data_IF_854912753351
#
_entry.id   IF_854912753351
#
_cell.length_a   1.000
_cell.length_b   1.000
_cell.length_c   1.000
_cell.angle_alpha   90.00
_cell.angle_beta   90.00
_cell.angle_gamma   90.00
#
_symmetry.space_group_name_H-M   'P 1'
#
loop_
_entity.id
_entity.type
_entity.pdbx_description
1 polymer ?
#
# COMPACT_ATOMS: atom_id res chain seq x y z
N UNK A 1 1.65 -6.02 19.31
CA UNK A 1 2.81 -6.09 18.25
C UNK A 1 1.63 -5.51 16.58
N UNK A 2 2.81 -4.57 16.20
CA UNK A 2 2.05 -4.23 14.97
C UNK A 2 3.04 -5.07 13.91
N UNK A 3 2.53 -5.27 12.81
CA UNK A 3 3.03 -6.52 11.27
C UNK A 3 2.24 -5.20 9.69
N UNK A 4 3.32 -4.47 9.05
CA UNK A 4 3.13 -4.31 8.16
C UNK A 4 3.02 -5.31 7.14
N UNK A 5 2.08 -5.36 5.99
CA UNK A 5 2.14 -6.51 5.25
C UNK A 5 1.31 -5.72 4.08
N UNK A 6 2.78 -4.48 2.89
CA UNK A 6 2.28 -4.10 1.54
C UNK A 6 1.23 -3.22 2.27
N UNK A 7 0.39 -2.94 1.78
CA UNK A 7 -0.93 -2.15 2.01
C UNK A 7 -1.94 -2.25 3.46
N UNK A 8 -1.44 -3.46 3.98
CA UNK A 8 -2.34 -3.68 5.21
C UNK A 8 -1.05 -3.67 6.36
N UNK A 9 -2.16 -2.66 6.83
CA UNK A 9 -1.56 -2.53 8.38
C UNK A 9 -2.24 -3.85 9.61
N UNK A 10 -1.37 -4.69 10.53
CA UNK A 10 -2.35 -5.48 11.34
C UNK A 10 -1.58 -4.95 12.90
N UNK A 11 -2.43 -5.25 13.91
CA UNK A 11 -2.15 -4.75 14.84
C UNK A 11 -2.77 -6.16 15.60
N UNK A 12 -1.87 -6.44 16.76
CA UNK A 12 -2.63 -7.38 17.44
C UNK A 12 -1.73 -7.08 19.42
N UNK A 13 -2.64 -6.86 20.52
CA UNK A 13 -2.10 -6.44 21.74
C UNK A 13 -2.62 -8.01 22.31
N UNK A 14 -1.75 -8.53 23.42
CA UNK A 14 -2.35 -9.28 24.37
C UNK A 14 -1.34 -9.01 25.72
N UNK A 15 -2.46 -9.52 26.39
CA UNK A 15 -1.61 -9.29 27.96
C UNK A 15 -1.99 -10.82 28.88
N UNK A 16 -0.63 -11.33 29.48
CA UNK A 16 -0.85 -12.16 29.98
C UNK A 16 0.04 -12.09 31.31
N UNK A 17 -0.01 -13.11 32.65
CA UNK A 17 1.13 -12.75 33.72
C UNK A 17 2.84 -12.93 33.17
N UNK A 18 2.76 -14.06 32.53
CA UNK A 18 4.05 -14.13 31.81
C UNK A 18 4.27 -13.98 30.34
N UNK A 19 5.27 -12.93 30.21
CA UNK A 19 6.07 -12.18 29.09
C UNK A 19 5.74 -13.23 27.56
N UNK A 20 6.34 -14.38 27.94
CA UNK A 20 6.33 -15.16 26.61
C UNK A 20 5.37 -15.81 26.20
N UNK A 21 3.44 -16.06 27.50
CA UNK A 21 2.83 -16.30 27.08
C UNK A 21 2.10 -15.00 26.43
N UNK A 22 2.36 -13.78 26.45
CA UNK A 22 1.54 -12.68 25.99
C UNK A 22 2.08 -12.36 24.45
N UNK A 23 3.72 -12.63 23.90
CA UNK A 23 4.18 -13.11 22.95
C UNK A 23 3.48 -13.64 21.90
N UNK A 24 3.35 -15.44 22.46
CA UNK A 24 2.29 -16.03 21.55
C UNK A 24 0.92 -16.21 21.41
N UNK A 25 -0.21 -15.33 22.47
CA UNK A 25 -0.99 -15.11 22.34
C UNK A 25 -0.93 -13.59 21.20
N UNK A 26 -0.13 -13.28 21.07
CA UNK A 26 -0.04 -11.78 20.25
C UNK A 26 0.04 -12.34 18.80
N UNK A 27 1.04 -13.55 18.58
CA UNK A 27 1.69 -14.00 17.36
C UNK A 27 0.12 -14.73 16.55
N UNK A 28 -0.48 -15.49 17.67
CA UNK A 28 -2.15 -16.33 17.57
C UNK A 28 -2.86 -15.29 16.58
N UNK A 29 -2.73 -14.46 17.66
CA UNK A 29 -3.78 -12.84 16.96
C UNK A 29 -3.08 -12.56 15.73
N UNK A 30 -2.13 -12.19 15.08
CA UNK A 30 -2.05 -11.79 14.25
C UNK A 30 -2.07 -13.17 12.89
N UNK A 31 -1.43 -14.65 13.19
CA UNK A 31 -2.27 -15.55 12.39
C UNK A 31 -3.24 -16.04 11.89
N UNK A 32 -4.54 -15.08 12.93
CA UNK A 32 -5.65 -15.33 12.35
C UNK A 32 -6.26 -14.25 11.55
N UNK A 33 -5.39 -12.82 11.97
CA UNK A 33 -5.71 -11.62 11.08
C UNK A 33 -4.73 -12.15 9.49
N UNK A 34 -4.23 -12.84 9.06
CA UNK A 34 -3.22 -13.21 7.81
C UNK A 34 -4.31 -14.15 7.61
N UNK A 35 -4.26 -15.43 7.95
CA UNK A 35 -5.66 -16.57 7.56
C UNK A 35 -7.06 -15.51 7.13
N UNK A 36 -7.27 -14.63 7.29
CA UNK A 36 -8.71 -14.16 7.59
C UNK A 36 -8.36 -13.08 5.45
N UNK A 37 -6.61 -12.57 6.03
CA UNK A 37 -6.63 -11.59 4.86
C UNK A 37 -6.46 -12.42 3.65
N UNK A 38 -6.06 -13.63 3.37
CA UNK A 38 -5.88 -14.69 2.62
C UNK A 38 -6.94 -14.85 2.24
N UNK A 39 -7.69 -15.56 3.25
CA UNK A 39 -9.05 -16.21 2.94
C UNK A 39 -9.90 -14.83 1.92
N UNK A 40 -10.15 -13.89 2.66
CA UNK A 40 -10.58 -13.18 2.06
C UNK A 40 -10.12 -12.49 0.25
N UNK A 41 -8.81 -12.56 -0.13
CA UNK A 41 -8.06 -12.66 -1.36
C UNK A 41 -8.67 -13.73 -2.11
N UNK A 42 -8.74 -15.05 -1.37
CA UNK A 42 -8.92 -16.18 -2.32
C UNK A 42 -10.35 -16.53 -3.08
N UNK A 43 -10.89 -16.08 -1.68
CA UNK A 43 -12.97 -15.95 -2.02
C UNK A 43 -13.16 -14.79 -3.33
N UNK A 44 -12.60 -14.07 -3.36
CA UNK A 44 -12.36 -13.38 -4.84
C UNK A 44 -12.04 -13.88 -6.16
N UNK A 45 -11.45 -14.58 -6.03
CA UNK A 45 -10.90 -16.07 -7.33
C UNK A 45 -12.35 -17.24 -7.24
N UNK A 46 -13.28 -17.63 -6.64
CA UNK A 46 -13.79 -18.83 -6.18
C UNK A 46 -15.55 -18.50 -7.06
N UNK A 47 -15.79 -17.44 -7.67
CA UNK A 47 -16.82 -17.25 -8.02
C UNK A 47 -17.14 -17.42 -9.62
N UNK A 48 -15.57 -17.99 -10.51
CA UNK A 48 -15.94 -17.92 -11.74
C UNK A 48 -15.80 -19.54 -11.98
N UNK A 49 -16.60 -20.27 -11.59
CA UNK A 49 -16.90 -21.37 -12.38
C UNK A 49 -16.65 -21.30 -13.88
N UNK A 50 -15.93 -21.88 -14.77
CA UNK A 50 -16.28 -22.08 -16.35
C UNK A 50 -14.36 -22.90 -16.28
N UNK A 51 -14.93 -23.95 -16.22
CA UNK A 51 -14.10 -25.22 -17.08
C UNK A 51 -14.26 -24.67 -18.55
N UNK A 52 -12.90 -24.01 -18.71
CA UNK A 52 -11.90 -24.10 -19.94
C UNK A 52 -10.30 -25.29 -19.94
N UNK A 53 -10.33 -26.08 -19.94
CA UNK A 53 -8.87 -26.53 -19.96
C UNK A 53 -8.98 -26.39 -21.18
N UNK A 54 -6.96 -26.25 -21.32
CA UNK A 54 -6.20 -26.40 -21.99
C UNK A 54 -6.43 -25.37 -23.52
N UNK A 55 -5.30 -24.43 -23.22
CA UNK A 55 -5.00 -23.31 -24.15
C UNK A 55 -5.48 -22.36 -23.99
N UNK A 56 -4.71 -21.22 -23.04
CA UNK A 56 -3.83 -19.84 -22.95
C UNK A 56 -2.87 -19.75 -22.61
N UNK A 57 -1.67 -20.05 -23.13
CA UNK A 57 -0.27 -19.84 -22.87
C UNK A 57 0.56 -18.38 -22.85
N UNK A 58 -0.82 -17.48 -22.88
CA UNK A 58 -0.01 -16.09 -23.22
C UNK A 58 -1.19 -14.51 -22.99
N UNK A 59 -1.04 -14.84 -21.40
CA UNK A 59 -1.37 -13.29 -20.91
C UNK A 59 -1.06 -12.81 -19.66
N UNK A 60 0.20 -11.91 -19.44
CA UNK A 60 0.54 -11.65 -18.20
C UNK A 60 -0.67 -11.40 -17.29
N UNK A 61 0.00 -11.11 -15.91
CA UNK A 61 -1.69 -10.73 -14.55
C UNK A 61 -2.07 -9.76 -15.00
N UNK A 62 -3.24 -9.77 -15.29
CA UNK A 62 -4.55 -9.00 -15.08
C UNK A 62 -4.33 -7.25 -13.86
N UNK A 63 -4.14 -5.94 -14.82
CA UNK A 63 -4.04 -5.26 -14.02
C UNK A 63 -4.63 -4.43 -13.46
N UNK A 64 -4.95 -4.95 -12.00
CA UNK A 64 -6.69 -4.85 -11.64
C UNK A 64 -5.97 -3.42 -10.31
N UNK A 65 -6.90 -2.13 -10.63
CA UNK A 65 -6.28 -0.80 -9.81
C UNK A 65 -7.53 -0.76 -9.13
N UNK A 66 -6.82 -0.95 -7.30
CA UNK A 66 -7.80 -0.93 -6.27
C UNK A 66 -7.94 0.19 -5.73
N UNK A 67 -7.54 1.45 -5.88
CA UNK A 67 -7.74 2.79 -5.64
C UNK A 67 -7.31 3.40 -6.38
N UNK A 68 -7.96 4.39 -7.13
CA UNK A 68 -7.87 5.61 -8.07
C UNK A 68 -8.24 6.70 -7.27
N UNK A 69 -6.86 7.67 -7.16
CA UNK A 69 -6.94 9.02 -6.46
C UNK A 69 -7.06 10.37 -7.22
N UNK A 70 -8.26 10.97 -7.20
CA UNK A 70 -8.08 12.40 -7.86
C UNK A 70 -7.43 13.32 -6.45
N UNK A 71 -6.03 13.90 -7.65
CA UNK A 71 -5.41 14.87 -6.49
C UNK A 71 -5.29 16.33 -7.49
N UNK A 72 -5.95 17.40 -6.80
CA UNK A 72 -5.94 18.58 -7.31
C UNK A 72 -4.34 19.02 -7.43
N UNK A 73 -4.38 19.37 -8.66
CA UNK A 73 -3.23 20.12 -9.08
C UNK A 73 -2.53 21.42 -8.57
N UNK A 74 -2.46 21.98 -7.48
CA UNK A 74 -1.75 23.15 -7.05
C UNK A 74 0.07 23.13 -7.23
N UNK A 75 0.45 24.35 -7.69
CA UNK A 75 2.06 24.48 -7.62
C UNK A 75 2.16 25.16 -6.36
N UNK A 76 3.11 23.86 -5.94
CA UNK A 76 3.79 24.22 -4.07
C UNK A 76 5.16 23.48 -4.45
N UNK A 77 6.08 23.89 -3.99
CA UNK A 77 6.96 23.28 -3.41
C UNK A 77 7.66 21.72 -2.77
N UNK A 78 8.92 21.29 -2.79
CA UNK A 78 9.11 20.05 -2.82
C UNK A 78 8.56 20.13 -1.39
N UNK A 79 9.25 21.11 -0.30
CA UNK A 79 9.03 20.57 0.70
C UNK A 79 7.35 21.19 1.64
N UNK A 80 6.50 22.15 0.85
CA UNK A 80 5.21 22.31 0.99
C UNK A 80 4.15 20.50 0.66
N UNK A 81 4.88 20.20 -0.54
CA UNK A 81 4.19 19.13 -0.61
C UNK A 81 4.54 17.29 -0.18
N UNK A 82 5.68 17.93 0.87
CA UNK A 82 5.71 16.60 2.24
C UNK A 82 4.87 16.85 2.61
N UNK A 83 4.72 18.15 3.24
CA UNK A 83 3.93 18.98 4.29
C UNK A 83 2.03 18.15 3.95
N UNK A 84 1.86 18.45 2.57
CA UNK A 84 0.25 17.85 2.56
C UNK A 84 0.36 16.53 1.87
N UNK A 85 1.33 15.77 1.77
CA UNK A 85 1.27 14.37 1.99
C UNK A 85 1.09 13.72 3.21
N UNK A 86 1.79 14.02 4.03
CA UNK A 86 1.63 13.50 5.54
C UNK A 86 0.83 13.88 5.95
N UNK A 87 -0.30 15.05 6.07
CA UNK A 87 -1.80 15.31 6.69
C UNK A 87 -2.64 14.61 5.92
N UNK A 88 -2.57 14.22 5.02
CA UNK A 88 -3.42 13.02 4.21
C UNK A 88 -2.79 11.87 4.54
N UNK A 89 -1.89 11.48 4.87
CA UNK A 89 -1.27 10.31 5.54
C UNK A 89 -0.96 9.45 4.37
N UNK A 90 -0.82 10.02 3.02
CA UNK A 90 -0.28 9.47 1.54
C UNK A 90 1.00 9.01 1.96
N UNK A 91 1.22 7.93 1.03
CA UNK A 91 3.02 7.60 0.46
C UNK A 91 3.21 8.43 -0.93
N UNK A 92 2.79 8.25 -1.42
CA UNK A 92 2.68 9.42 -2.75
C UNK A 92 1.79 10.46 -2.82
N UNK A 93 2.42 11.54 -3.80
CA UNK A 93 1.89 13.30 -3.89
C UNK A 93 2.40 13.38 -4.91
N UNK A 94 1.56 13.93 -6.29
CA UNK A 94 1.73 14.40 -7.33
C UNK A 94 1.39 15.77 -7.12
N UNK A 95 2.06 16.45 -7.06
CA UNK A 95 2.27 18.18 -7.19
C UNK A 95 2.63 18.88 -8.34
N UNK A 96 2.71 20.37 -8.87
CA UNK A 96 3.01 20.79 -9.62
C UNK A 96 4.29 21.79 -8.73
N UNK A 97 5.46 21.75 -9.56
CA UNK A 97 6.13 22.55 -9.10
C UNK A 97 6.38 24.37 -9.32
N UNK A 98 6.68 24.80 -8.88
CA UNK A 98 5.98 26.35 -8.88
C UNK A 98 7.22 27.16 -9.98
N UNK A 99 8.63 26.76 -10.21
CA UNK A 99 9.36 27.26 -10.96
C UNK A 99 9.59 26.51 -12.45
N UNK A 100 9.46 25.56 -12.54
CA UNK A 100 9.66 24.61 -13.66
C UNK A 100 8.20 24.62 -14.32
N UNK A 101 6.73 24.66 -13.60
CA UNK A 101 6.19 24.07 -13.88
C UNK A 101 5.20 22.52 -14.42
N UNK A 102 6.05 21.76 -13.65
CA UNK A 102 6.48 20.57 -14.11
C UNK A 102 5.84 19.93 -13.03
N UNK A 103 5.08 19.05 -13.44
CA UNK A 103 4.43 17.83 -12.95
C UNK A 103 5.74 17.11 -12.09
N UNK A 104 5.64 17.10 -10.35
CA UNK A 104 6.77 15.84 -9.75
C UNK A 104 5.75 14.95 -9.05
N UNK A 105 6.60 13.86 -8.15
CA UNK A 105 5.90 13.05 -7.44
C UNK A 105 6.65 12.81 -6.60
N UNK A 106 5.96 13.14 -4.98
CA UNK A 106 7.03 13.51 -3.77
C UNK A 106 6.23 11.93 -3.41
N UNK A 107 7.31 10.95 -2.52
CA UNK A 107 7.04 9.94 -1.58
C UNK A 107 7.66 9.37 -1.01
N UNK A 108 6.88 8.66 0.06
CA UNK A 108 7.65 8.33 1.13
C UNK A 108 8.58 6.96 0.77
N UNK A 109 9.65 6.80 1.49
CA UNK A 109 10.32 5.50 1.37
C UNK A 109 10.34 4.77 2.84
N UNK A 110 10.80 3.43 2.32
CA UNK A 110 10.75 2.72 3.61
C UNK A 110 11.51 2.94 4.44
N UNK A 111 12.58 3.69 4.37
CA UNK A 111 14.07 4.49 5.61
C UNK A 111 13.31 5.52 6.01
N UNK A 112 11.93 5.87 6.24
CA UNK A 112 11.84 6.93 6.51
C UNK A 112 11.96 8.64 5.93
N UNK A 113 12.92 8.87 4.80
CA UNK A 113 13.16 9.44 4.01
C UNK A 113 12.26 9.93 2.45
N UNK A 114 12.99 10.84 2.19
CA UNK A 114 11.86 11.43 1.01
C UNK A 114 12.56 11.48 -0.44
N UNK A 115 11.51 10.52 -1.60
CA UNK A 115 12.34 10.43 -2.53
C UNK A 115 11.47 11.66 -3.68
N UNK A 116 11.73 11.84 -5.04
CA UNK A 116 10.82 12.57 -5.43
C UNK A 116 11.33 12.28 -7.16
N UNK A 117 10.14 11.81 -7.62
CA UNK A 117 10.21 11.45 -8.84
C UNK A 117 10.23 12.92 -10.27
N UNK A 118 10.53 13.36 -11.26
CA UNK A 118 10.70 14.21 -12.30
C UNK A 118 10.26 13.40 -13.62
N UNK A 119 9.60 14.06 -14.27
CA UNK A 119 9.32 13.33 -15.87
C UNK A 119 10.75 14.31 -16.43
N UNK A 120 11.56 13.67 -17.42
CA UNK A 120 12.53 13.87 -17.80
C UNK A 120 11.65 14.27 -19.61
N UNK A 121 11.65 15.12 -20.15
CA UNK A 121 11.29 14.73 -21.66
C UNK A 121 12.65 14.41 -22.40
N UNK A 122 12.44 13.65 -22.74
CA UNK A 122 13.62 12.62 -23.70
C UNK A 122 13.27 13.16 -25.50
#
# INVERSE_FOLDING_TARGET
>A
MVVHAGHQTMKAAASTDEMFSAIDKAMDKIEIQVKKYKERFTDHHATESVDLGEMTTLMGPEIKFSVVKDVPLKPMNKEEAVIEMEKLGFNFWLYMEKGSRQLQVVFKRLDSTYGLLQPVKK
#
